data_IF_531637062261
#
_entry.id   IF_531637062261
#
_cell.length_a   1.000
_cell.length_b   1.000
_cell.length_c   1.000
_cell.angle_alpha   90.00
_cell.angle_beta   90.00
_cell.angle_gamma   90.00
#
_symmetry.space_group_name_H-M   'P 1'
#
loop_
_entity.id
_entity.type
_entity.pdbx_description
1 polymer ?
#
# COMPACT_ATOMS: atom_id res chain seq x y z
N UNK A 1 49.65 -21.34 34.30
CA UNK A 1 48.28 -20.74 34.03
C UNK A 1 47.15 -20.93 34.88
N UNK A 2 46.63 -19.87 35.59
CA UNK A 2 45.36 -20.24 35.98
C UNK A 2 43.99 -19.81 35.20
N UNK A 3 42.96 -20.85 34.44
CA UNK A 3 41.91 -20.65 33.82
C UNK A 3 41.02 -20.26 34.66
N UNK A 4 40.91 -18.41 34.61
CA UNK A 4 39.77 -18.02 34.89
C UNK A 4 38.39 -18.34 34.42
N UNK A 5 37.58 -18.92 34.68
CA UNK A 5 36.37 -19.54 33.77
C UNK A 5 35.14 -18.83 34.78
N UNK A 6 34.24 -18.97 33.95
CA UNK A 6 33.02 -17.60 34.48
C UNK A 6 32.59 -18.52 35.31
N UNK A 7 31.73 -17.93 36.67
CA UNK A 7 30.99 -18.55 38.05
C UNK A 7 29.38 -18.53 37.46
N UNK A 8 29.15 -20.06 37.78
CA UNK A 8 27.71 -20.11 37.37
C UNK A 8 27.01 -19.10 37.78
N UNK A 9 26.75 -18.12 38.76
CA UNK A 9 26.10 -17.23 39.21
C UNK A 9 26.21 -15.78 38.15
N UNK A 10 27.57 -15.63 37.69
CA UNK A 10 27.85 -14.42 36.36
C UNK A 10 27.41 -14.98 35.27
N UNK A 11 27.21 -16.32 34.97
CA UNK A 11 26.67 -16.45 33.74
C UNK A 11 24.84 -16.61 33.67
N UNK A 12 24.48 -16.72 35.43
CA UNK A 12 22.92 -16.19 35.31
C UNK A 12 22.73 -15.25 35.50
N UNK A 13 23.43 -14.11 35.86
CA UNK A 13 23.36 -12.70 35.17
C UNK A 13 23.67 -12.35 34.19
N UNK A 14 24.54 -12.97 33.60
CA UNK A 14 24.79 -12.04 31.90
C UNK A 14 23.64 -12.64 31.21
N UNK A 15 22.81 -13.97 31.35
CA UNK A 15 21.33 -14.25 30.69
C UNK A 15 20.40 -13.34 31.35
N UNK A 16 20.34 -13.11 32.30
CA UNK A 16 19.12 -12.65 32.66
C UNK A 16 19.24 -10.99 32.42
N UNK A 17 20.31 -10.22 32.10
CA UNK A 17 20.26 -9.32 31.46
C UNK A 17 20.24 -9.17 30.30
N UNK A 18 20.66 -10.35 29.61
CA UNK A 18 20.52 -10.60 28.16
C UNK A 18 19.19 -10.70 27.73
N UNK A 19 18.30 -11.46 28.34
CA UNK A 19 16.49 -11.52 28.59
C UNK A 19 16.03 -10.23 28.83
N UNK A 20 16.39 -9.47 29.80
CA UNK A 20 15.98 -8.40 29.75
C UNK A 20 16.11 -7.38 28.30
N UNK A 21 17.18 -7.33 28.09
CA UNK A 21 17.18 -6.56 26.54
C UNK A 21 16.88 -6.64 25.44
N UNK A 22 16.82 -8.13 25.12
CA UNK A 22 15.64 -8.98 24.36
C UNK A 22 14.20 -8.51 24.09
N UNK A 23 13.67 -8.63 25.67
CA UNK A 23 12.35 -8.30 25.75
C UNK A 23 12.03 -6.41 25.25
N UNK A 24 12.87 -5.70 25.63
CA UNK A 24 12.76 -4.59 24.65
C UNK A 24 13.28 -4.12 23.50
N UNK A 25 14.44 -5.12 22.90
CA UNK A 25 14.77 -5.05 21.90
C UNK A 25 13.67 -5.20 20.64
N UNK A 26 13.56 -6.54 20.90
CA UNK A 26 12.54 -7.52 19.92
C UNK A 26 11.64 -6.44 19.38
N UNK A 27 10.88 -5.84 20.29
CA UNK A 27 9.49 -5.57 19.86
C UNK A 27 9.52 -3.98 18.95
N UNK A 28 10.87 -3.15 19.45
CA UNK A 28 10.72 -1.81 18.67
C UNK A 28 11.16 -2.28 17.62
N UNK A 29 11.93 -3.79 17.37
CA UNK A 29 12.46 -3.71 15.74
C UNK A 29 11.19 -4.28 14.57
N UNK A 30 10.52 -4.61 15.67
CA UNK A 30 9.57 -5.30 15.14
C UNK A 30 8.86 -4.24 14.20
N UNK A 31 8.27 -3.20 14.98
CA UNK A 31 7.64 -2.31 14.77
C UNK A 31 8.28 -1.12 13.75
N UNK A 32 9.75 -0.97 13.89
CA UNK A 32 10.14 -0.42 12.48
C UNK A 32 10.44 -1.08 11.63
N UNK A 33 10.46 -2.72 11.33
CA UNK A 33 10.29 -3.25 10.45
C UNK A 33 8.41 -3.05 9.82
N UNK A 34 7.55 -2.58 10.38
CA UNK A 34 6.52 -2.57 10.03
C UNK A 34 6.03 -1.48 9.33
N UNK A 35 6.62 0.01 9.98
CA UNK A 35 6.66 0.89 9.57
C UNK A 35 7.93 1.43 8.38
N UNK A 36 8.62 0.49 8.22
CA UNK A 36 8.86 0.67 6.87
C UNK A 36 8.49 -0.25 5.40
N UNK A 37 7.97 -1.01 6.15
CA UNK A 37 7.17 -1.81 5.22
C UNK A 37 5.50 -1.22 5.15
N UNK A 38 5.18 -0.38 5.48
CA UNK A 38 3.78 0.63 5.62
C UNK A 38 4.56 1.72 4.45
N UNK A 39 5.40 2.50 4.86
CA UNK A 39 6.29 3.69 3.72
C UNK A 39 6.73 3.03 2.82
N UNK A 40 7.13 2.07 2.37
CA UNK A 40 7.42 0.96 1.09
C UNK A 40 6.15 1.41 0.11
N UNK A 41 5.01 0.49 1.08
CA UNK A 41 3.55 0.35 0.49
C UNK A 41 2.99 1.74 -0.01
N UNK A 42 2.98 2.72 1.03
CA UNK A 42 3.07 3.79 0.47
C UNK A 42 3.56 4.55 -0.50
N UNK A 43 4.69 4.77 -0.80
CA UNK A 43 5.21 4.71 -2.12
C UNK A 43 5.29 4.57 -3.18
N UNK A 44 4.95 2.78 -3.01
CA UNK A 44 4.78 2.07 -4.25
C UNK A 44 3.42 2.19 -5.03
N UNK A 45 2.29 2.72 -3.73
CA UNK A 45 0.69 2.84 -4.73
C UNK A 45 0.54 4.50 -4.84
N UNK A 46 1.33 5.08 -4.00
CA UNK A 46 1.56 7.06 -4.25
C UNK A 46 2.32 6.93 -5.79
N UNK A 47 3.54 6.31 -6.39
CA UNK A 47 4.19 6.31 -7.93
C UNK A 47 3.09 5.63 -8.61
N UNK A 48 2.19 4.59 -8.16
CA UNK A 48 1.89 3.76 -9.43
C UNK A 48 0.38 4.63 -9.81
N UNK A 49 -0.01 5.28 -8.79
CA UNK A 49 -1.15 6.40 -8.96
C UNK A 49 -0.80 7.62 -10.00
N UNK A 50 0.70 8.16 -9.37
CA UNK A 50 0.81 9.34 -10.11
C UNK A 50 1.44 8.48 -11.60
N UNK A 51 1.75 7.54 -11.52
CA UNK A 51 1.98 7.16 -12.87
C UNK A 51 1.12 7.09 -13.98
N UNK A 52 0.02 6.23 -13.49
CA UNK A 52 -1.47 6.11 -14.23
C UNK A 52 -1.97 7.51 -14.76
N UNK A 53 -1.79 8.82 -13.80
CA UNK A 53 -2.57 9.95 -13.97
C UNK A 53 -1.47 10.21 -15.36
N UNK A 54 -0.02 10.29 -15.19
CA UNK A 54 1.15 10.73 -16.02
C UNK A 54 0.64 10.26 -17.54
N UNK A 55 0.33 9.06 -17.55
CA UNK A 55 0.22 8.38 -18.61
C UNK A 55 -0.96 8.61 -19.35
N UNK A 56 -2.10 9.11 -19.08
CA UNK A 56 -3.53 9.38 -19.13
C UNK A 56 -3.25 10.85 -19.66
N UNK A 57 -2.54 11.85 -19.52
CA UNK A 57 -2.25 13.01 -19.68
C UNK A 57 -0.92 12.82 -20.99
N UNK A 58 0.22 12.36 -20.53
CA UNK A 58 1.04 12.35 -21.84
C UNK A 58 0.74 11.46 -23.31
N UNK A 59 -0.35 10.15 -23.12
CA UNK A 59 -0.74 9.48 -24.06
C UNK A 59 -1.94 10.62 -24.44
N UNK A 60 -2.82 11.57 -24.11
CA UNK A 60 -3.96 12.38 -24.12
C UNK A 60 -5.19 10.76 -24.49
N UNK A 61 -4.97 10.02 -23.43
CA UNK A 61 -6.14 8.76 -23.72
C UNK A 61 -6.19 8.60 -22.19
N UNK A 62 -7.35 7.54 -21.93
CA UNK A 62 -7.80 7.28 -20.70
C UNK A 62 -7.02 5.90 -20.43
N UNK A 63 -6.43 6.03 -19.29
CA UNK A 63 -5.68 4.93 -18.71
C UNK A 63 -6.20 4.24 -16.84
N UNK A 64 -6.31 3.46 -17.47
CA UNK A 64 -6.94 2.53 -16.17
C UNK A 64 -5.99 1.64 -15.12
N UNK A 65 -5.34 2.14 -13.59
CA UNK A 65 -5.55 1.03 -12.64
C UNK A 65 -6.62 0.15 -11.79
N UNK A 66 -6.13 -0.86 -11.96
CA UNK A 66 -7.00 -1.91 -11.45
C UNK A 66 -6.07 -3.23 -10.46
N UNK A 67 -7.05 -3.44 -9.69
CA UNK A 67 -6.55 -4.69 -8.86
C UNK A 67 -6.49 -6.32 -9.27
N UNK A 68 -5.08 -6.81 -8.84
CA UNK A 68 -4.81 -7.91 -9.61
C UNK A 68 -5.82 -9.08 -9.45
N UNK A 69 -6.63 -10.37 -9.96
CA UNK A 69 -7.54 -10.64 -9.57
C UNK A 69 -8.48 -9.96 -8.50
N UNK A 70 -9.00 -8.80 -8.91
CA UNK A 70 -9.76 -7.86 -8.30
C UNK A 70 -9.56 -7.55 -6.48
N UNK A 71 -7.89 -8.19 -6.23
CA UNK A 71 -7.35 -8.03 -4.69
C UNK A 71 -6.41 -6.70 -4.97
N UNK A 72 -6.62 -5.94 -4.47
CA UNK A 72 -5.20 -4.42 -4.06
C UNK A 72 -4.24 -5.29 -3.20
N UNK A 73 -4.29 -6.18 -2.35
CA UNK A 73 -3.30 -6.65 -1.50
C UNK A 73 -2.52 -8.09 -2.64
N UNK A 74 -2.57 -8.44 -3.57
CA UNK A 74 -1.93 -9.15 -4.83
C UNK A 74 -1.60 -8.41 -5.50
N UNK A 75 -1.61 -6.91 -6.02
CA UNK A 75 -0.67 -5.78 -6.77
C UNK A 75 -2.02 -5.65 -7.48
N UNK A 76 -1.29 -4.84 -8.61
CA UNK A 76 -2.01 -4.10 -10.06
C UNK A 76 -1.41 -3.79 -10.70
N UNK A 77 -2.12 -4.03 -11.54
CA UNK A 77 -2.13 -3.25 -13.17
C UNK A 77 -2.33 -2.28 -13.84
N UNK A 78 -1.53 -1.32 -14.79
CA UNK A 78 -2.07 -0.10 -15.29
C UNK A 78 -1.97 -0.39 -16.41
N UNK A 79 -2.98 0.29 -17.22
CA UNK A 79 -3.17 -0.08 -18.96
C UNK A 79 -4.29 0.79 -19.39
N UNK A 80 -4.05 1.22 -20.51
CA UNK A 80 -4.81 2.12 -21.55
C UNK A 80 -5.89 1.51 -21.72
N UNK A 81 -7.20 1.85 -21.56
CA UNK A 81 -8.48 1.65 -21.77
C UNK A 81 -8.91 1.88 -22.59
N UNK A 82 -9.10 1.81 -24.23
CA UNK A 82 -9.56 2.46 -25.02
C UNK A 82 -11.22 2.42 -25.51
N UNK A 83 -11.65 1.10 -25.21
CA UNK A 83 -12.95 0.35 -25.47
C UNK A 83 -13.86 0.69 -24.18
N UNK A 84 -13.28 1.17 -23.28
CA UNK A 84 -14.15 1.54 -21.69
C UNK A 84 -14.26 -0.07 -21.06
N UNK A 85 -14.12 -1.12 -21.44
CA UNK A 85 -14.61 -2.09 -20.71
C UNK A 85 -13.72 -2.65 -19.54
N UNK A 86 -12.77 -1.74 -18.77
CA UNK A 86 -12.51 -1.91 -17.72
C UNK A 86 -11.33 -3.82 -17.66
N UNK A 87 -11.09 -4.13 -18.60
CA UNK A 87 -10.24 -5.54 -19.10
C UNK A 87 -9.08 -5.31 -19.76
N UNK A 88 -7.90 -5.89 -19.76
CA UNK A 88 -6.76 -6.04 -20.01
C UNK A 88 -7.18 -6.86 -21.87
N UNK A 89 -7.29 -6.69 -22.40
CA UNK A 89 -7.64 -6.85 -23.91
C UNK A 89 -6.76 -7.10 -24.94
N UNK A 90 -7.20 -7.66 -26.12
CA UNK A 90 -6.28 -7.69 -27.40
C UNK A 90 -5.33 -6.63 -27.16
N UNK A 91 -6.10 -5.09 -27.27
CA UNK A 91 -6.11 -3.89 -28.04
C UNK A 91 -5.97 -3.16 -26.91
N UNK A 92 -5.56 -3.27 -25.59
CA UNK A 92 -5.13 -2.39 -24.70
C UNK A 92 -3.56 -2.61 -24.41
N UNK A 93 -2.68 -1.60 -24.16
CA UNK A 93 -1.13 -1.68 -23.38
C UNK A 93 -1.03 -1.86 -22.41
N UNK A 94 -0.68 -2.79 -21.48
CA UNK A 94 -0.14 -3.14 -20.28
C UNK A 94 1.10 -1.78 -19.85
N UNK A 95 1.05 -0.89 -19.74
CA UNK A 95 2.50 0.09 -19.06
C UNK A 95 2.81 -0.69 -17.78
N UNK A 96 2.10 -1.09 -16.86
CA UNK A 96 3.03 -1.50 -15.64
C UNK A 96 2.58 -2.53 -14.92
N UNK A 97 2.83 -3.45 -14.15
CA UNK A 97 2.42 -4.58 -13.26
C UNK A 97 3.25 -4.26 -12.04
N UNK A 98 2.67 -3.94 -10.98
CA UNK A 98 3.48 -3.78 -9.77
C UNK A 98 2.84 -4.73 -8.58
N UNK A 99 3.53 -5.56 -7.72
CA UNK A 99 2.75 -6.43 -6.80
C UNK A 99 2.76 -5.60 -5.48
N UNK A 100 1.93 -6.16 -5.09
CA UNK A 100 1.45 -5.49 -3.73
C UNK A 100 2.83 -6.26 -2.66
N UNK A 101 3.57 -5.60 -2.87
CA UNK A 101 4.91 -6.51 -2.14
C UNK A 101 5.01 -6.10 -0.77
N UNK A 102 4.48 -7.51 -0.34
CA UNK A 102 4.67 -8.35 1.63
C UNK A 102 3.59 -7.28 2.32
N UNK A 103 2.94 -6.32 1.90
CA UNK A 103 1.86 -4.94 2.25
C UNK A 103 1.34 -5.66 3.25
N UNK A 104 1.34 -4.27 4.58
CA UNK A 104 0.09 -3.79 5.14
C UNK A 104 -0.90 -3.85 4.51
N UNK A 105 -1.89 -4.44 4.45
CA UNK A 105 -3.07 -4.52 3.96
C UNK A 105 -3.98 -3.26 3.79
N UNK A 106 -4.15 -3.53 1.93
CA UNK A 106 -4.82 -2.01 1.04
C UNK A 106 -6.10 -2.16 0.91
N UNK A 107 -6.86 -1.50 1.68
CA UNK A 107 -8.24 -1.42 1.69
C UNK A 107 -8.38 -0.10 0.91
N UNK A 108 -9.56 -0.24 0.03
CA UNK A 108 -10.10 0.76 -0.88
C UNK A 108 -11.30 1.14 -0.76
N UNK A 109 -12.39 2.19 -1.06
CA UNK A 109 -13.50 2.66 -0.84
C UNK A 109 -14.39 2.97 -1.87
N UNK A 110 -15.54 2.83 -1.88
CA UNK A 110 -16.41 3.08 -3.09
C UNK A 110 -15.85 2.17 -4.68
N UNK A 111 -16.28 2.99 -6.14
CA UNK A 111 -15.78 2.75 -6.93
C UNK A 111 -14.18 2.27 -7.25
N UNK A 112 -13.59 3.02 -6.23
CA UNK A 112 -11.40 3.04 -6.01
C UNK A 112 -11.56 0.81 -5.92
N UNK A 113 -12.32 0.44 -5.30
CA UNK A 113 -12.22 -1.18 -5.03
C UNK A 113 -11.95 -1.83 -6.19
N UNK A 114 -12.94 -1.22 -7.00
CA UNK A 114 -12.40 -2.00 -8.53
C UNK A 114 -11.66 -1.25 -9.47
N UNK A 115 -11.52 -0.18 -9.42
CA UNK A 115 -10.29 0.15 -10.46
C UNK A 115 -10.13 2.08 -9.90
N UNK A 116 -9.27 2.40 -10.64
CA UNK A 116 -9.05 3.86 -10.74
C UNK A 116 -8.55 4.26 -12.43
N UNK A 117 -9.39 5.50 -12.43
CA UNK A 117 -9.21 6.12 -13.98
C UNK A 117 -8.61 7.31 -13.94
N UNK A 118 -7.67 7.72 -14.80
CA UNK A 118 -7.66 9.11 -15.07
C UNK A 118 -7.91 9.24 -16.98
N UNK A 119 -8.81 10.28 -17.11
CA UNK A 119 -8.45 10.83 -18.43
C UNK A 119 -7.10 11.56 -19.03
N UNK A 120 -7.38 12.01 -19.95
CA UNK A 120 -6.41 13.18 -20.54
C UNK A 120 -6.48 14.05 -19.77
N UNK A 121 -7.18 14.62 -19.20
CA UNK A 121 -7.04 15.77 -18.46
C UNK A 121 -6.35 15.79 -17.51
N UNK A 122 -6.25 13.97 -16.56
CA UNK A 122 -5.53 14.02 -15.78
C UNK A 122 -6.48 14.19 -14.36
N UNK A 123 -7.72 14.16 -14.88
CA UNK A 123 -9.39 13.81 -14.03
C UNK A 123 -8.92 12.51 -13.83
N UNK A 124 -10.06 12.37 -12.45
CA UNK A 124 -10.32 11.15 -12.11
C UNK A 124 -11.91 11.04 -11.99
N UNK A 125 -12.05 9.87 -12.70
CA UNK A 125 -13.38 9.58 -13.71
C UNK A 125 -14.03 8.24 -13.65
N UNK A 126 -15.35 8.02 -13.82
CA UNK A 126 -16.06 6.96 -14.15
C UNK A 126 -15.52 6.47 -15.22
N UNK A 127 -15.72 5.01 -15.78
CA UNK A 127 -15.92 4.67 -17.53
C UNK A 127 -16.86 5.26 -18.05
N UNK A 128 -18.30 5.53 -17.78
CA UNK A 128 -19.11 6.40 -18.02
C UNK A 128 -19.64 7.60 -17.78
N UNK A 129 -18.47 8.62 -17.47
CA UNK A 129 -18.44 10.12 -17.36
C UNK A 129 -18.47 9.91 -15.83
N UNK A 130 -18.61 11.29 -15.19
CA UNK A 130 -19.12 11.11 -13.66
C UNK A 130 -17.67 11.48 -13.10
N UNK A 131 -17.62 11.78 -11.42
CA UNK A 131 -16.13 11.80 -11.51
C UNK A 131 -16.17 10.59 -10.40
N UNK A 132 -14.82 10.19 -10.36
CA UNK A 132 -14.09 9.31 -9.27
C UNK A 132 -13.83 9.72 -8.19
N UNK A 133 -13.68 9.52 -7.00
CA UNK A 133 -13.28 10.20 -5.73
C UNK A 133 -13.40 9.29 -4.81
N UNK A 134 -12.61 9.17 -3.37
CA UNK A 134 -12.35 8.14 -2.59
C UNK A 134 -10.54 7.94 -2.45
N UNK A 135 -10.47 6.92 -1.11
CA UNK A 135 -9.33 6.37 -0.83
C UNK A 135 -8.80 5.03 -0.40
N UNK A 136 -7.38 4.77 -0.50
CA UNK A 136 -6.84 3.75 -0.76
C UNK A 136 -6.62 4.22 1.12
N UNK A 137 -6.89 2.91 1.54
CA UNK A 137 -6.03 2.21 3.35
C UNK A 137 -4.74 1.76 3.25
N UNK A 138 -4.02 1.98 3.72
CA UNK A 138 -2.75 1.04 4.30
C UNK A 138 -3.00 0.77 5.75
N UNK A 139 -3.18 0.08 5.77
CA UNK A 139 -3.71 -0.91 7.29
C UNK A 139 -1.64 -1.26 8.05
N UNK A 140 -1.90 -0.64 9.12
CA UNK A 140 -0.70 -1.53 9.60
C UNK A 140 -1.10 -3.20 10.61
N UNK A 141 -0.18 -4.20 10.62
CA UNK A 141 -0.63 -5.00 11.13
C UNK A 141 -1.31 -5.18 12.43
N UNK A 142 -0.51 -4.11 13.38
CA UNK A 142 -1.20 -3.75 14.45
C UNK A 142 -2.30 -2.53 14.38
N UNK A 143 -3.23 -2.47 14.63
CA UNK A 143 -4.28 -1.56 14.40
C UNK A 143 -3.98 -0.38 15.53
N UNK A 144 -3.34 -0.35 16.48
CA UNK A 144 -2.94 0.57 17.17
C UNK A 144 -2.11 1.26 16.56
N UNK A 145 -1.11 1.10 15.38
CA UNK A 145 -0.46 2.13 14.94
C UNK A 145 -0.87 2.86 14.08
N UNK A 146 -0.77 3.48 13.46
CA UNK A 146 -0.78 4.98 12.51
C UNK A 146 -0.99 4.27 11.11
N UNK A 147 -1.89 3.84 10.93
CA UNK A 147 -2.06 3.65 8.81
C UNK A 147 -1.86 4.98 7.85
N UNK A 148 -1.74 4.81 7.00
CA UNK A 148 -1.73 5.68 5.44
C UNK A 148 -3.50 5.88 4.69
N UNK A 149 -3.71 6.63 4.63
CA UNK A 149 -4.54 7.48 3.77
C UNK A 149 -4.69 7.70 2.69
N UNK A 150 -4.49 7.24 1.83
CA UNK A 150 -4.14 7.89 0.12
C UNK A 150 -5.22 8.59 -0.59
N UNK A 151 -5.78 10.00 -0.42
CA UNK A 151 -7.02 10.76 -0.78
C UNK A 151 -7.45 11.03 -2.49
N UNK A 152 -8.17 10.45 -3.44
CA UNK A 152 -8.37 11.15 -4.29
C UNK A 152 -9.40 11.74 -4.61
N UNK A 153 -9.15 13.05 -4.91
CA UNK A 153 -10.55 13.94 -5.23
C UNK A 153 -10.57 13.94 -6.67
N UNK A 154 -11.86 14.29 -7.23
CA UNK A 154 -12.10 14.38 -8.62
C UNK A 154 -11.53 15.07 -9.86
N UNK A 155 -10.65 15.95 -9.46
CA UNK A 155 -9.40 16.41 -10.48
C UNK A 155 -8.50 16.10 -10.25
N UNK A 156 -8.29 14.45 -9.79
CA UNK A 156 -7.43 13.74 -9.47
C UNK A 156 -6.48 14.02 -8.83
N UNK A 157 -6.52 14.87 -8.01
CA UNK A 157 -4.90 14.89 -7.22
C UNK A 157 -5.13 13.99 -6.04
N UNK A 158 -3.98 13.60 -5.53
CA UNK A 158 -3.90 12.79 -4.78
C UNK A 158 -3.11 13.27 -3.38
N UNK A 159 -3.56 13.27 -2.17
CA UNK A 159 -3.20 13.53 -0.61
C UNK A 159 -2.97 12.37 -0.37
N UNK A 160 -2.02 12.47 1.02
CA UNK A 160 -1.87 11.46 1.53
C UNK A 160 -1.89 11.72 3.30
N UNK A 161 -2.65 11.38 4.04
CA UNK A 161 -2.70 11.48 5.67
C UNK A 161 -1.90 10.21 6.63
N UNK A 162 -1.51 10.37 7.35
CA UNK A 162 -1.36 9.60 8.72
C UNK A 162 -2.61 8.81 9.75
N UNK A 163 -3.41 8.19 9.82
CA UNK A 163 -4.72 8.13 10.68
C UNK A 163 -4.44 6.61 11.06
N UNK A 164 -5.11 6.78 12.59
CA UNK A 164 -5.75 5.35 13.34
C UNK A 164 -6.84 4.90 12.41
N UNK A 165 -6.87 3.77 12.36
CA UNK A 165 -7.83 3.10 11.51
C UNK A 165 -8.70 1.75 12.74
N UNK A 166 -10.49 1.40 12.09
CA UNK A 166 -10.37 0.67 13.34
C UNK A 166 -10.63 -0.68 12.24
N UNK A 167 -10.92 -2.24 12.73
CA UNK A 167 -10.74 -3.26 11.69
C UNK A 167 -11.91 -3.17 10.76
N UNK A 168 -13.17 -2.88 10.81
CA UNK A 168 -13.88 -2.09 9.71
C UNK A 168 -13.28 -1.52 8.23
N UNK A 169 -12.67 -0.15 8.61
CA UNK A 169 -11.68 0.17 7.84
C UNK A 169 -10.89 -0.60 7.02
N UNK A 170 -10.52 -1.35 7.58
CA UNK A 170 -9.56 -2.41 7.17
C UNK A 170 -9.68 -3.66 6.85
N UNK A 171 -11.04 -3.81 6.61
CA UNK A 171 -11.17 -5.21 6.37
C UNK A 171 -11.53 -5.01 4.61
N UNK A 172 -10.54 -6.01 4.17
CA UNK A 172 -10.52 -6.46 2.66
C UNK A 172 -11.69 -6.28 2.16
N UNK A 173 -11.86 -5.86 1.30
CA UNK A 173 -13.13 -5.75 -0.21
C UNK A 173 -13.31 -7.49 -0.57
N UNK A 174 -14.26 -8.00 -0.42
CA UNK A 174 -15.09 -8.71 -0.99
C UNK A 174 -14.32 -8.97 -2.48
#
# INVERSE_FOLDING_TARGET
MKSNGFTLTELLVAVALLGILISIGVPSLQRLIDQQRLDSAQDALERSIRFTRNEAIERNEPVVMMPMTGDWNRGWQVFVDRDNNLALGAGDVLLLEDQAALLSSVAASGQLRSYLRYNALGESEQVYGGFLAGSFRLCPPDLKQRGRQLIINRVGRLRTESRQFDARQCAATP
#
